data_IF_117502715347
#
_entry.id   IF_117502715347
#
_cell.length_a   1.000
_cell.length_b   1.000
_cell.length_c   1.000
_cell.angle_alpha   90.00
_cell.angle_beta   90.00
_cell.angle_gamma   90.00
#
_symmetry.space_group_name_H-M   'P 1'
#
loop_
_entity.id
_entity.type
_entity.pdbx_description
1 polymer ?
#
# COMPACT_ATOMS: atom_id res chain seq x y z
N UNK A 1 14.92 22.99 18.17
CA UNK A 1 14.60 22.08 16.75
C UNK A 1 14.75 20.68 17.40
N UNK A 2 13.45 19.93 17.57
CA UNK A 2 12.85 19.00 18.29
C UNK A 2 13.30 17.75 16.82
N UNK A 3 14.08 16.74 17.28
CA UNK A 3 13.27 15.75 15.77
C UNK A 3 12.37 14.96 16.38
N UNK A 4 11.08 14.69 15.51
CA UNK A 4 10.03 13.59 15.89
C UNK A 4 10.79 12.44 15.58
N UNK A 5 10.86 11.17 16.31
CA UNK A 5 11.11 9.81 16.20
C UNK A 5 9.62 9.54 15.22
N UNK A 6 9.56 9.02 14.09
CA UNK A 6 8.40 8.36 13.54
C UNK A 6 8.60 7.10 13.98
N UNK A 7 7.78 6.57 14.93
CA UNK A 7 7.59 5.20 15.63
C UNK A 7 6.57 4.84 14.55
N UNK A 8 6.98 3.90 13.72
CA UNK A 8 5.58 3.61 13.22
C UNK A 8 4.92 2.10 13.96
N UNK A 9 3.78 2.51 14.58
CA UNK A 9 2.86 1.92 15.19
C UNK A 9 2.08 1.18 14.47
N UNK A 10 2.29 -0.10 13.67
CA UNK A 10 1.54 -0.76 13.04
C UNK A 10 -0.10 -1.37 13.93
N UNK A 11 -1.23 -0.76 13.50
CA UNK A 11 -2.43 -0.73 14.71
C UNK A 11 -2.82 -1.42 13.16
N UNK A 12 -2.97 -2.74 13.52
CA UNK A 12 -3.94 -3.88 12.65
C UNK A 12 -5.23 -3.59 13.01
N UNK A 13 -5.75 -2.74 12.45
CA UNK A 13 -7.54 -2.65 12.66
C UNK A 13 -8.06 -4.50 11.89
N UNK A 14 -8.27 -5.59 12.23
CA UNK A 14 -8.63 -6.86 11.96
C UNK A 14 -10.43 -6.36 12.45
N UNK A 15 -10.95 -6.13 10.73
CA UNK A 15 -12.61 -5.71 10.98
C UNK A 15 -13.03 -7.24 10.15
N UNK A 16 -13.35 -7.88 11.26
CA UNK A 16 -14.34 -8.98 11.53
C UNK A 16 -15.80 -8.46 11.39
N UNK A 17 -16.65 -9.03 10.84
CA UNK A 17 -18.04 -8.94 10.16
C UNK A 17 -18.08 -8.58 8.37
N UNK A 18 -19.12 -9.45 7.59
CA UNK A 18 -20.14 -10.18 7.71
C UNK A 18 -19.80 -10.76 6.18
N UNK A 19 -20.95 -12.50 6.59
CA UNK A 19 -20.87 -13.36 5.58
C UNK A 19 -21.29 -13.19 4.27
N UNK A 20 -21.27 -14.24 3.20
CA UNK A 20 -21.41 -14.41 2.25
C UNK A 20 -22.55 -14.28 1.84
N UNK A 21 -23.01 -13.05 0.33
CA UNK A 21 -23.89 -13.23 -0.30
C UNK A 21 -23.55 -13.61 -1.37
N UNK A 22 -24.19 -14.84 -1.81
CA UNK A 22 -23.58 -15.44 -3.21
C UNK A 22 -23.87 -14.95 -4.58
N UNK A 23 -23.11 -14.47 -5.30
CA UNK A 23 -23.50 -14.43 -6.83
C UNK A 23 -23.86 -15.33 -7.50
N UNK A 24 -25.28 -15.64 -8.11
CA UNK A 24 -25.52 -16.43 -9.52
C UNK A 24 -24.58 -15.94 -10.85
N UNK A 25 -23.90 -16.29 -11.27
CA UNK A 25 -23.23 -16.12 -12.00
C UNK A 25 -23.05 -17.36 -13.53
N UNK A 26 -23.54 -16.95 -14.78
CA UNK A 26 -23.90 -18.19 -15.99
C UNK A 26 -22.05 -18.74 -16.55
N UNK A 27 -22.25 -19.35 -16.65
CA UNK A 27 -21.26 -20.35 -16.99
C UNK A 27 -20.88 -20.25 -17.56
N UNK A 28 -19.77 -19.18 -18.51
CA UNK A 28 -18.70 -19.10 -19.73
C UNK A 28 -17.50 -19.56 -19.66
N UNK A 29 -17.86 -21.51 -20.35
CA UNK A 29 -16.57 -22.09 -20.44
C UNK A 29 -15.48 -21.47 -21.19
N UNK A 30 -14.45 -21.43 -20.92
CA UNK A 30 -12.96 -21.54 -21.28
C UNK A 30 -11.69 -22.37 -20.66
N UNK A 31 -11.19 -23.00 -20.81
CA UNK A 31 -10.50 -23.61 -20.02
C UNK A 31 -9.08 -23.19 -20.77
N UNK A 32 -7.82 -22.98 -20.61
CA UNK A 32 -6.53 -22.72 -21.11
C UNK A 32 -6.02 -24.09 -20.82
N UNK A 33 -5.71 -24.91 -21.57
CA UNK A 33 -4.66 -26.38 -21.52
C UNK A 33 -3.13 -25.46 -21.79
N UNK A 34 -2.52 -25.24 -20.91
CA UNK A 34 -1.24 -25.45 -20.55
C UNK A 34 -0.35 -26.50 -20.52
N UNK A 35 0.16 -27.12 -21.76
CA UNK A 35 0.79 -28.20 -22.16
C UNK A 35 2.37 -27.80 -21.48
N UNK A 36 3.00 -28.76 -20.56
CA UNK A 36 4.48 -28.89 -20.02
C UNK A 36 4.84 -29.75 -21.55
N UNK A 37 6.15 -28.95 -21.82
CA UNK A 37 7.38 -30.25 -22.60
C UNK A 37 8.40 -29.48 -22.70
N UNK A 38 9.88 -30.11 -22.57
CA UNK A 38 10.96 -28.96 -22.95
C UNK A 38 11.58 -29.85 -23.99
N UNK A 39 12.89 -29.62 -23.85
CA UNK A 39 14.41 -30.17 -24.25
C UNK A 39 15.14 -29.50 -25.27
N UNK A 40 16.32 -29.87 -24.89
CA UNK A 40 17.73 -29.66 -25.64
C UNK A 40 17.92 -28.11 -26.35
N UNK A 41 19.52 -27.85 -25.61
CA UNK A 41 20.55 -28.83 -25.55
C UNK A 41 21.58 -27.99 -26.81
N UNK A 42 22.78 -27.54 -26.24
CA UNK A 42 23.94 -26.88 -26.95
C UNK A 42 25.05 -26.45 -25.95
N UNK A 43 25.95 -27.13 -26.29
CA UNK A 43 27.42 -26.92 -25.37
C UNK A 43 28.10 -26.80 -27.18
N UNK A 44 28.53 -25.75 -26.95
CA UNK A 44 29.87 -25.42 -28.04
C UNK A 44 31.32 -24.61 -27.40
N UNK A 45 32.12 -25.56 -27.43
CA UNK A 45 33.36 -25.41 -26.80
C UNK A 45 34.29 -24.18 -27.72
N UNK A 46 35.18 -23.49 -27.86
CA UNK A 46 36.31 -23.10 -28.29
C UNK A 46 37.41 -22.92 -27.58
N UNK A 47 38.66 -23.14 -27.37
CA UNK A 47 39.60 -22.65 -26.71
C UNK A 47 40.88 -22.14 -27.63
N UNK A 48 42.33 -21.66 -27.30
CA UNK A 48 43.25 -21.51 -27.87
C UNK A 48 43.48 -20.09 -28.81
N UNK A 49 44.36 -18.74 -27.85
CA UNK A 49 45.47 -19.64 -27.72
C UNK A 49 46.38 -18.49 -27.62
N UNK A 50 47.64 -18.44 -26.97
CA UNK A 50 49.15 -17.21 -27.09
C UNK A 50 48.85 -15.89 -26.92
N UNK A 51 49.61 -15.75 -26.44
CA UNK A 51 50.85 -15.97 -25.34
C UNK A 51 52.03 -14.48 -25.20
N UNK A 52 52.55 -14.44 -23.84
CA UNK A 52 53.61 -13.23 -23.72
C UNK A 52 53.57 -12.78 -23.22
N UNK A 53 54.09 -11.70 -22.61
CA UNK A 53 55.24 -12.21 -21.33
C UNK A 53 55.70 -10.74 -20.54
N UNK A 54 56.09 -10.66 -19.59
CA UNK A 54 57.23 -11.26 -18.56
C UNK A 54 57.46 -10.99 -17.66
N UNK A 55 57.80 -11.44 -16.16
CA UNK A 55 59.13 -11.07 -15.02
C UNK A 55 59.27 -9.77 -14.74
N UNK A 56 59.00 -9.78 -13.54
CA UNK A 56 60.12 -10.02 -12.27
C UNK A 56 60.22 -8.18 -11.59
N UNK A 57 60.37 -7.87 -10.47
CA UNK A 57 61.16 -8.95 -9.00
C UNK A 57 60.26 -8.07 -8.04
N UNK A 58 60.42 -8.95 -6.91
CA UNK A 58 61.48 -9.37 -5.54
C UNK A 58 61.58 -8.46 -4.44
N UNK A 59 60.70 -8.41 -3.56
CA UNK A 59 61.16 -7.92 -2.03
C UNK A 59 60.40 -8.27 -1.36
N UNK A 60 60.64 -9.48 -0.83
CA UNK A 60 60.92 -9.66 0.52
C UNK A 60 61.18 -9.21 2.10
N UNK A 61 60.34 -9.26 2.52
CA UNK A 61 60.49 -9.31 4.38
C UNK A 61 59.58 -9.53 5.33
N UNK A 62 60.37 -10.46 6.10
CA UNK A 62 59.29 -11.07 7.17
C UNK A 62 59.53 -10.40 8.75
N UNK A 63 58.56 -10.53 8.82
CA UNK A 63 58.63 -9.96 10.55
C UNK A 63 57.48 -10.68 11.43
N UNK A 64 57.97 -11.55 12.17
CA UNK A 64 58.19 -12.58 13.24
C UNK A 64 56.26 -12.40 14.02
N UNK A 65 55.90 -13.97 13.95
CA UNK A 65 54.99 -14.38 15.10
C UNK A 65 54.76 -13.45 16.30
N UNK A 66 53.36 -14.14 16.89
CA UNK A 66 53.14 -14.07 18.40
C UNK A 66 51.30 -14.24 18.05
N UNK A 67 50.39 -15.12 18.65
CA UNK A 67 50.80 -16.32 19.29
C UNK A 67 49.27 -16.54 19.31
N UNK A 68 49.31 -18.09 19.47
CA UNK A 68 48.57 -18.79 20.10
C UNK A 68 47.02 -18.33 20.97
N UNK A 69 45.75 -18.62 20.57
CA UNK A 69 44.77 -19.06 21.26
C UNK A 69 43.98 -20.09 20.47
N UNK A 70 43.50 -20.96 20.62
CA UNK A 70 42.57 -21.99 20.42
C UNK A 70 41.41 -21.92 21.23
N UNK A 71 40.01 -21.69 20.57
CA UNK A 71 39.07 -21.27 21.96
C UNK A 71 37.85 -21.85 21.01
N UNK A 72 36.93 -22.63 20.49
CA UNK A 72 36.12 -23.39 20.53
C UNK A 72 34.73 -23.05 21.71
N UNK A 73 34.05 -22.24 21.83
CA UNK A 73 32.54 -22.87 22.02
C UNK A 73 31.62 -21.89 21.76
N UNK A 74 30.57 -22.27 21.56
CA UNK A 74 28.82 -21.82 21.70
C UNK A 74 28.62 -20.56 21.57
N UNK A 75 27.88 -20.52 20.35
CA UNK A 75 26.32 -20.09 20.46
C UNK A 75 26.04 -19.18 21.96
N UNK A 76 25.64 -17.91 22.05
CA UNK A 76 24.62 -17.43 22.93
C UNK A 76 24.24 -16.24 22.35
N UNK A 77 23.01 -16.55 21.82
CA UNK A 77 22.11 -15.56 21.62
C UNK A 77 21.96 -14.40 22.93
N UNK A 78 22.76 -13.44 22.60
CA UNK A 78 22.16 -11.87 23.42
C UNK A 78 21.50 -10.83 23.40
N UNK A 79 20.64 -11.34 24.24
CA UNK A 79 19.20 -9.89 23.95
C UNK A 79 19.61 -8.56 24.36
N UNK A 80 19.33 -7.86 23.54
CA UNK A 80 19.98 -6.36 23.92
C UNK A 80 19.07 -5.73 24.81
N UNK A 81 19.77 -5.53 25.78
CA UNK A 81 19.05 -4.52 27.50
C UNK A 81 19.47 -3.43 26.62
N UNK A 82 18.74 -2.08 26.93
CA UNK A 82 19.32 -0.85 26.70
C UNK A 82 19.99 -0.34 27.94
N UNK A 83 20.59 0.99 27.34
CA UNK A 83 21.60 1.60 28.02
C UNK A 83 23.22 0.96 28.20
N UNK A 84 23.99 1.50 27.56
CA UNK A 84 25.46 1.91 27.38
C UNK A 84 26.00 2.96 26.18
N UNK A 85 26.45 3.18 26.90
CA UNK A 85 27.95 4.07 25.66
C UNK A 85 28.04 3.37 24.60
N UNK A 86 27.80 3.72 23.48
CA UNK A 86 27.78 3.10 22.37
C UNK A 86 29.72 2.71 22.21
N UNK A 87 29.88 1.27 22.33
CA UNK A 87 31.25 0.15 22.08
C UNK A 87 32.20 1.03 21.20
N UNK A 88 33.57 1.33 21.40
CA UNK A 88 34.55 1.92 20.68
C UNK A 88 34.71 1.30 19.11
N UNK A 89 33.49 0.27 18.76
CA UNK A 89 33.81 -0.49 17.44
C UNK A 89 32.59 -0.35 16.26
N UNK A 90 31.40 0.60 17.09
CA UNK A 90 30.35 0.96 16.73
C UNK A 90 30.36 1.18 15.03
N UNK A 91 31.19 2.24 14.52
CA UNK A 91 31.53 2.84 13.59
C UNK A 91 32.30 1.74 12.91
N UNK A 92 33.15 0.57 13.50
CA UNK A 92 33.55 -0.40 12.76
C UNK A 92 32.97 -1.18 11.90
N UNK A 93 31.68 -2.01 12.86
CA UNK A 93 30.18 -2.83 12.39
C UNK A 93 30.02 -1.81 11.30
N UNK A 94 29.42 -1.08 11.61
CA UNK A 94 28.41 -0.38 10.62
C UNK A 94 29.46 0.01 8.89
N UNK A 95 31.06 0.13 9.50
CA UNK A 95 31.84 0.55 8.29
C UNK A 95 32.04 -0.94 7.29
N UNK A 96 32.13 -2.20 8.45
CA UNK A 96 32.12 -3.49 7.91
C UNK A 96 30.78 -3.94 7.09
N UNK A 97 29.54 -3.29 7.64
CA UNK A 97 28.83 -3.77 6.79
C UNK A 97 28.48 -3.25 5.60
N UNK A 98 28.51 -1.47 5.09
CA UNK A 98 28.83 -1.22 4.31
C UNK A 98 29.69 -1.21 3.19
N UNK A 99 30.97 -2.28 3.77
CA UNK A 99 32.56 -2.15 3.02
C UNK A 99 32.18 -2.18 1.53
N UNK A 100 31.46 -2.86 1.01
CA UNK A 100 30.65 -3.47 -0.32
C UNK A 100 30.20 -2.12 -0.84
N UNK A 101 29.58 -1.26 -0.46
CA UNK A 101 28.53 -0.24 -0.89
C UNK A 101 28.82 1.10 -1.08
N UNK A 102 30.57 1.77 -0.35
CA UNK A 102 30.93 2.78 -1.21
C UNK A 102 30.57 3.74 -2.41
N UNK A 103 30.02 2.46 -2.98
CA UNK A 103 29.20 3.25 -4.68
C UNK A 103 28.19 4.21 -3.92
N UNK A 104 27.85 3.93 -3.09
CA UNK A 104 26.66 5.29 -2.68
C UNK A 104 26.84 6.34 -2.58
N UNK A 105 28.34 6.57 -2.95
CA UNK A 105 29.05 8.34 -3.17
C UNK A 105 28.86 8.74 -4.46
N UNK A 106 28.60 7.94 -5.35
CA UNK A 106 28.85 8.10 -6.85
C UNK A 106 27.78 9.41 -7.40
N UNK A 107 28.09 10.25 -7.97
CA UNK A 107 27.43 11.48 -8.38
C UNK A 107 25.82 10.70 -9.50
N UNK A 108 25.25 11.82 -9.24
CA UNK A 108 23.64 11.78 -10.10
C UNK A 108 24.04 11.39 -11.45
N UNK A 109 25.28 11.70 -12.17
CA UNK A 109 25.31 11.40 -13.15
C UNK A 109 26.16 9.97 -13.67
N UNK A 110 26.73 10.03 -12.57
CA UNK A 110 27.27 8.46 -12.34
C UNK A 110 26.01 7.10 -12.34
N UNK A 111 25.11 7.59 -11.35
CA UNK A 111 23.53 6.57 -11.28
C UNK A 111 22.92 6.21 -12.62
N UNK A 112 23.06 8.09 -12.97
CA UNK A 112 22.17 7.38 -14.56
C UNK A 112 22.78 6.99 -15.56
N UNK A 113 24.11 6.64 -15.71
CA UNK A 113 24.74 6.35 -16.69
C UNK A 113 25.27 4.33 -16.21
N UNK A 114 25.47 4.29 -15.07
CA UNK A 114 25.86 3.30 -14.59
C UNK A 114 25.38 2.00 -15.02
N UNK A 115 26.39 0.87 -15.52
CA UNK A 115 25.62 -0.32 -15.60
C UNK A 115 24.99 -0.99 -14.90
N UNK A 116 23.94 -1.72 -15.04
CA UNK A 116 22.73 -2.01 -14.29
C UNK A 116 23.11 -3.22 -13.01
N UNK A 117 24.30 -3.97 -13.93
CA UNK A 117 25.03 -4.91 -12.89
C UNK A 117 26.46 -4.38 -12.42
N UNK A 118 26.85 -3.32 -12.30
CA UNK A 118 27.56 -2.52 -11.91
C UNK A 118 27.51 -2.06 -10.09
N UNK A 119 28.36 -2.25 -9.41
CA UNK A 119 27.66 -1.49 -7.80
C UNK A 119 27.00 -0.26 -7.97
N UNK A 120 27.67 0.66 -8.99
CA UNK A 120 26.65 1.90 -8.64
C UNK A 120 25.55 1.89 -9.01
N UNK A 121 25.44 0.98 -10.42
CA UNK A 121 24.03 0.26 -10.89
C UNK A 121 22.80 -0.16 -10.12
N UNK A 122 23.32 -1.48 -9.58
CA UNK A 122 22.50 -1.63 -8.43
C UNK A 122 22.43 -1.01 -7.19
N UNK A 123 22.84 0.05 -7.13
CA UNK A 123 22.61 0.78 -6.01
C UNK A 123 21.60 1.65 -6.12
N UNK A 124 21.44 2.20 -7.66
CA UNK A 124 20.53 2.66 -8.59
C UNK A 124 19.31 2.44 -8.44
N UNK A 125 18.96 1.23 -8.69
CA UNK A 125 18.15 0.33 -9.04
C UNK A 125 17.45 0.08 -7.57
N UNK A 126 18.51 0.13 -6.49
CA UNK A 126 17.86 0.12 -5.05
C UNK A 126 17.42 1.61 -4.90
N UNK A 127 18.11 2.50 -4.80
CA UNK A 127 17.41 3.72 -4.79
C UNK A 127 15.84 4.20 -5.29
N UNK A 128 15.75 3.89 -6.54
CA UNK A 128 14.82 4.14 -7.26
C UNK A 128 13.49 2.69 -6.68
N UNK A 129 13.85 1.68 -6.53
CA UNK A 129 12.70 1.07 -6.02
C UNK A 129 12.69 1.76 -4.42
N UNK A 130 13.60 1.91 -3.46
CA UNK A 130 13.14 2.59 -2.44
C UNK A 130 12.17 4.41 -2.39
N UNK A 131 12.44 4.91 -3.52
CA UNK A 131 11.62 5.80 -3.78
C UNK A 131 9.95 5.06 -4.06
N UNK A 132 10.03 4.07 -4.82
CA UNK A 132 9.03 3.54 -5.31
C UNK A 132 8.38 2.89 -4.16
N UNK A 133 8.69 2.14 -2.84
CA UNK A 133 8.17 2.49 -1.56
C UNK A 133 7.33 3.38 -0.87
N UNK A 134 8.27 4.73 -1.38
CA UNK A 134 7.80 5.87 -0.23
C UNK A 134 6.50 6.75 -0.98
N UNK A 135 6.66 6.19 -2.68
CA UNK A 135 5.58 6.75 -3.35
C UNK A 135 4.11 5.95 -2.97
N UNK A 136 4.77 4.72 -3.20
CA UNK A 136 3.56 3.58 -2.62
C UNK A 136 2.68 4.00 -1.35
N UNK A 137 3.53 4.13 -0.32
CA UNK A 137 2.87 4.18 0.94
C UNK A 137 2.19 5.60 1.35
N UNK A 138 2.85 6.73 0.53
CA UNK A 138 1.92 8.08 0.28
C UNK A 138 0.94 7.78 -0.16
N UNK A 139 0.93 7.04 -1.57
CA UNK A 139 -0.45 6.55 -2.19
C UNK A 139 -1.31 5.87 -1.22
N UNK A 140 -1.11 4.92 -0.52
CA UNK A 140 -1.59 4.08 0.44
C UNK A 140 -3.02 4.66 1.76
N UNK A 141 -1.72 6.27 2.09
CA UNK A 141 -2.04 7.05 3.08
C UNK A 141 -3.36 8.23 2.04
N UNK A 142 -3.33 7.87 0.65
CA UNK A 142 -3.65 9.11 0.48
C UNK A 142 -5.18 8.32 0.35
N UNK A 143 -5.41 6.63 -0.26
CA UNK A 143 -6.29 5.23 -0.64
C UNK A 143 -7.18 5.68 1.12
N UNK A 144 -6.02 5.43 2.00
CA UNK A 144 -7.10 5.50 3.68
C UNK A 144 -7.80 6.56 3.55
N UNK A 145 -6.85 7.97 3.31
CA UNK A 145 -7.82 9.20 3.59
C UNK A 145 -9.01 9.25 2.54
N UNK A 146 -9.27 8.82 1.20
CA UNK A 146 -10.62 9.02 0.73
C UNK A 146 -11.03 7.90 0.90
N UNK A 147 -10.85 6.58 1.72
CA UNK A 147 -12.20 5.89 1.90
C UNK A 147 -13.16 6.33 3.35
N UNK A 148 -12.17 7.38 4.32
CA UNK A 148 -12.63 7.75 5.72
C UNK A 148 -13.81 9.12 4.96
N UNK A 149 -13.09 9.84 4.13
CA UNK A 149 -13.92 11.15 3.52
C UNK A 149 -15.20 10.60 2.91
N UNK A 150 -15.28 9.28 2.17
CA UNK A 150 -16.47 8.83 1.78
C UNK A 150 -17.08 8.37 2.49
N UNK A 151 -16.80 7.19 3.81
CA UNK A 151 -17.58 6.60 4.85
C UNK A 151 -18.09 8.03 5.29
N UNK A 152 -17.43 9.10 5.74
CA UNK A 152 -18.14 10.02 6.70
C UNK A 152 -19.21 11.30 5.25
N UNK A 153 -19.05 10.84 4.43
CA UNK A 153 -19.98 11.23 3.66
C UNK A 153 -20.96 10.43 3.23
N UNK A 154 -21.22 8.92 3.49
CA UNK A 154 -22.45 8.43 3.23
C UNK A 154 -23.29 8.51 4.56
N UNK A 155 -22.46 8.55 5.96
CA UNK A 155 -23.19 8.69 6.94
C UNK A 155 -24.11 10.33 7.34
N UNK A 156 -23.35 11.28 6.76
CA UNK A 156 -23.86 12.47 6.35
C UNK A 156 -25.07 12.15 5.49
N UNK A 157 -25.42 11.98 4.13
CA UNK A 157 -26.31 11.64 4.27
C UNK A 157 -27.59 10.76 4.23
N UNK A 158 -27.35 9.42 5.20
CA UNK A 158 -27.88 8.74 5.88
C UNK A 158 -28.70 9.41 7.02
N UNK A 159 -27.85 10.41 7.45
CA UNK A 159 -28.17 11.41 8.82
C UNK A 159 -29.36 12.12 7.73
N UNK A 160 -29.24 12.94 6.51
CA UNK A 160 -29.74 14.06 6.07
C UNK A 160 -31.46 12.82 5.70
N UNK A 161 -31.09 11.49 4.99
CA UNK A 161 -32.30 11.24 4.73
C UNK A 161 -33.11 10.45 5.89
N UNK A 162 -32.64 10.05 7.25
CA UNK A 162 -33.31 10.00 8.40
C UNK A 162 -34.23 11.28 9.25
N UNK A 163 -33.12 12.27 8.85
CA UNK A 163 -34.04 14.16 9.49
C UNK A 163 -35.23 13.72 8.27
N UNK A 164 -35.10 13.61 7.55
CA UNK A 164 -36.22 14.35 6.36
C UNK A 164 -37.22 12.88 6.53
N UNK A 165 -37.04 11.72 7.73
CA UNK A 165 -38.18 11.26 7.43
C UNK A 165 -38.57 11.50 8.93
N UNK A 166 -37.85 11.39 9.68
CA UNK A 166 -38.46 11.82 11.46
C UNK A 166 -39.13 13.33 11.41
N UNK A 167 -39.25 14.00 10.05
CA UNK A 167 -39.63 14.97 9.64
C UNK A 167 -41.07 15.23 9.50
N UNK A 168 -40.97 14.20 8.72
CA UNK A 168 -42.67 14.05 7.98
C UNK A 168 -43.32 13.36 8.85
N UNK A 169 -44.59 13.71 9.74
CA UNK A 169 -45.15 13.32 9.72
C UNK A 169 -47.21 12.87 9.04
N UNK A 170 -46.71 13.19 7.86
CA UNK A 170 -47.64 13.42 7.01
C UNK A 170 -48.13 11.50 6.29
N UNK A 171 -49.00 11.86 5.74
CA UNK A 171 -49.81 10.57 4.72
C UNK A 171 -48.79 10.67 3.51
N UNK A 172 -48.74 9.47 3.21
CA UNK A 172 -48.26 9.21 1.22
C UNK A 172 -49.54 10.11 0.35
N UNK A 173 -49.07 10.24 -0.76
CA UNK A 173 -49.81 10.34 -2.12
C UNK A 173 -50.50 9.44 -2.01
N UNK A 174 -50.48 8.32 -2.17
CA UNK A 174 -51.58 7.04 -2.10
C UNK A 174 -52.67 7.17 -1.18
N UNK A 175 -52.33 7.31 -0.21
CA UNK A 175 -53.28 7.24 1.12
C UNK A 175 -54.02 8.36 0.76
N UNK A 176 -53.59 9.61 0.43
CA UNK A 176 -54.55 10.59 0.31
C UNK A 176 -54.96 10.73 -0.90
N UNK A 177 -54.79 9.93 -2.02
CA UNK A 177 -55.78 9.85 -3.46
C UNK A 177 -56.61 8.82 -3.11
N UNK A 178 -56.68 7.75 -2.29
CA UNK A 178 -57.88 6.85 -2.10
C UNK A 178 -58.61 7.67 -1.14
N UNK A 179 -58.70 8.22 -0.17
CA UNK A 179 -59.43 9.19 0.08
C UNK A 179 -60.27 10.44 -0.29
N UNK A 180 -59.90 10.66 -1.40
CA UNK A 180 -60.15 12.12 -2.48
C UNK A 180 -61.06 10.98 -3.07
N UNK A 181 -60.55 9.88 -3.95
CA UNK A 181 -61.57 8.86 -4.23
C UNK A 181 -62.82 8.34 -3.41
N UNK A 182 -62.48 8.51 -2.15
CA UNK A 182 -63.53 7.94 -1.40
C UNK A 182 -64.79 8.85 -0.88
N UNK A 183 -64.25 9.88 -1.27
CA UNK A 183 -65.52 11.06 -0.88
C UNK A 183 -66.80 11.52 -1.37
N UNK A 184 -67.63 11.30 -0.58
CA UNK A 184 -69.41 11.82 -1.51
C UNK A 184 -69.22 12.53 -2.16
N UNK A 185 -69.44 12.95 -3.24
CA UNK A 185 -69.74 13.97 -4.06
C UNK A 185 -71.12 14.34 -4.02
N UNK A 186 -72.09 14.89 -2.88
CA UNK A 186 -73.16 15.03 -2.82
C UNK A 186 -73.36 15.39 -1.70
N UNK A 187 -71.87 15.22 -0.65
CA UNK A 187 -71.67 16.00 0.45
C UNK A 187 -71.86 17.77 0.17
N UNK A 188 -72.59 18.78 0.85
CA UNK A 188 -71.89 19.58 0.97
C UNK A 188 -70.79 20.65 0.90
N UNK A 189 -69.83 19.89 1.42
CA UNK A 189 -68.78 20.29 2.08
C UNK A 189 -67.31 19.73 1.04
N UNK A 190 -68.25 18.94 0.01
CA UNK A 190 -67.21 18.06 -0.73
C UNK A 190 -66.09 18.93 -1.52
N UNK A 191 -66.07 20.10 -2.10
CA UNK A 191 -65.07 20.88 -2.70
C UNK A 191 -64.32 21.52 -1.51
N UNK A 192 -64.88 21.56 -0.17
CA UNK A 192 -63.57 22.19 0.78
C UNK A 192 -62.88 20.51 1.20
N UNK A 193 -63.56 19.50 1.79
CA UNK A 193 -62.77 18.75 1.32
C UNK A 193 -61.61 18.43 0.34
N UNK A 194 -61.66 18.53 -0.82
CA UNK A 194 -61.13 18.08 -1.68
C UNK A 194 -60.11 19.15 -1.66
N UNK A 195 -60.30 20.19 -1.94
CA UNK A 195 -59.09 21.30 -1.73
C UNK A 195 -57.94 21.23 -0.47
N UNK A 196 -58.72 20.86 0.72
CA UNK A 196 -57.34 20.43 1.78
C UNK A 196 -56.89 19.11 1.25
N UNK A 197 -57.60 18.06 0.99
CA UNK A 197 -56.69 17.19 0.41
C UNK A 197 -56.05 17.23 -0.57
N UNK A 198 -56.20 18.02 -1.76
CA UNK A 198 -55.20 18.65 -2.71
C UNK A 198 -53.92 19.09 -2.19
N UNK A 199 -54.15 20.57 -0.74
CA UNK A 199 -53.12 20.95 -0.18
C UNK A 199 -52.12 19.86 0.33
N UNK A 200 -52.75 18.79 0.94
CA UNK A 200 -52.26 17.89 1.49
C UNK A 200 -51.28 17.11 0.63
N UNK A 201 -51.84 16.53 -0.49
CA UNK A 201 -50.89 15.98 -1.44
C UNK A 201 -49.68 16.70 -1.60
N UNK A 202 -49.95 17.77 -2.50
CA UNK A 202 -48.54 18.69 -2.77
C UNK A 202 -47.47 18.66 -1.29
N UNK A 203 -47.94 18.77 -0.36
CA UNK A 203 -46.53 18.26 0.55
C UNK A 203 -46.33 16.97 0.41
N UNK A 204 -47.20 15.87 0.45
CA UNK A 204 -46.62 14.49 0.11
C UNK A 204 -45.81 14.25 -0.86
N UNK A 205 -46.40 14.87 -1.77
CA UNK A 205 -45.35 14.93 -3.13
C UNK A 205 -44.16 15.76 -3.33
N UNK A 206 -44.03 16.83 -2.31
CA UNK A 206 -42.66 17.13 -2.16
C UNK A 206 -41.72 16.40 -1.40
N UNK A 207 -42.21 15.63 0.01
CA UNK A 207 -41.53 15.13 0.79
C UNK A 207 -41.27 13.79 -0.10
N UNK A 208 -41.72 13.19 -0.47
CA UNK A 208 -41.56 11.88 -1.44
C UNK A 208 -40.37 12.05 -2.71
N UNK A 209 -40.26 13.62 -3.48
CA UNK A 209 -39.34 14.07 -4.37
C UNK A 209 -38.16 13.73 -3.72
N UNK A 210 -38.17 14.74 -2.73
CA UNK A 210 -36.80 14.82 -1.71
C UNK A 210 -36.41 13.66 -1.32
N UNK A 211 -37.06 12.72 -0.61
CA UNK A 211 -37.06 11.47 -0.36
C UNK A 211 -36.31 10.73 -1.13
N UNK A 212 -36.89 10.27 -2.59
CA UNK A 212 -36.32 9.80 -3.78
C UNK A 212 -34.94 10.58 -4.01
N UNK A 213 -34.75 11.82 -3.82
CA UNK A 213 -33.63 12.33 -4.56
C UNK A 213 -32.56 11.97 -3.53
N UNK A 214 -32.66 11.93 -2.26
CA UNK A 214 -31.83 11.58 -0.98
C UNK A 214 -31.06 10.51 -1.15
N UNK A 215 -32.55 9.12 -1.52
CA UNK A 215 -32.20 7.70 -1.36
C UNK A 215 -31.29 7.34 -2.72
N UNK A 216 -31.60 8.37 -3.99
CA UNK A 216 -30.34 8.53 -4.83
C UNK A 216 -28.77 8.58 -4.56
N UNK A 217 -28.19 9.71 -3.43
CA UNK A 217 -27.67 10.78 -3.34
C UNK A 217 -26.40 9.20 -2.14
N UNK A 218 -27.63 8.77 -0.93
CA UNK A 218 -27.01 7.72 -0.46
C UNK A 218 -26.52 6.51 -1.40
N UNK A 219 -27.09 6.12 -2.39
CA UNK A 219 -26.38 5.28 -3.36
C UNK A 219 -25.26 5.51 -4.03
N UNK A 220 -25.14 6.81 -4.64
CA UNK A 220 -24.12 7.72 -4.80
C UNK A 220 -22.75 7.44 -4.18
N UNK A 221 -23.09 7.99 -2.73
CA UNK A 221 -22.19 7.67 -1.87
C UNK A 221 -21.87 6.20 -1.25
N UNK A 222 -22.52 5.72 -1.59
CA UNK A 222 -22.58 4.14 -0.89
C UNK A 222 -21.42 3.46 -2.44
N UNK A 223 -21.64 3.66 -3.60
CA UNK A 223 -20.80 3.52 -4.97
C UNK A 223 -19.21 3.88 -4.66
N UNK A 224 -19.44 5.11 -3.86
CA UNK A 224 -18.01 5.76 -3.73
C UNK A 224 -17.27 5.07 -2.78
N UNK A 225 -17.48 4.86 -1.23
CA UNK A 225 -17.00 3.91 -0.44
C UNK A 225 -16.56 2.22 -1.29
N UNK A 226 -17.27 1.97 -1.86
CA UNK A 226 -17.39 0.74 -2.55
C UNK A 226 -15.96 1.48 -3.51
N UNK A 227 -15.78 1.91 -4.11
CA UNK A 227 -14.74 2.47 -5.06
C UNK A 227 -13.02 3.20 -4.17
N UNK A 228 -13.40 3.80 -3.18
CA UNK A 228 -12.64 3.96 -2.04
C UNK A 228 -11.82 2.35 -1.78
N UNK A 229 -12.65 1.56 -1.01
CA UNK A 229 -12.14 0.48 -0.71
C UNK A 229 -11.51 -0.75 -2.18
N UNK A 230 -11.52 -0.41 -2.99
CA UNK A 230 -11.16 -0.77 -3.71
C UNK A 230 -9.70 -0.23 -4.16
N UNK A 231 -9.57 1.24 -4.36
CA UNK A 231 -8.47 2.19 -3.95
C UNK A 231 -7.50 1.96 -3.29
N UNK A 232 -7.94 1.32 -1.92
CA UNK A 232 -7.19 1.17 -0.79
C UNK A 232 -6.43 -0.10 -0.86
N UNK A 233 -7.25 -1.13 -1.45
CA UNK A 233 -6.68 -2.78 -1.96
C UNK A 233 -5.83 -2.64 -2.61
N UNK A 234 -5.65 -1.77 -3.68
CA UNK A 234 -4.58 -1.66 -4.60
C UNK A 234 -3.16 -0.56 -4.26
N UNK A 235 -3.67 0.08 -3.04
CA UNK A 235 -2.52 0.77 -2.76
C UNK A 235 -1.67 0.03 -1.96
N UNK A 236 -2.41 -0.80 -0.99
CA UNK A 236 -1.99 -1.94 -0.33
C UNK A 236 -0.73 -3.17 -0.97
N UNK A 237 -1.38 -3.63 -1.84
CA UNK A 237 -0.77 -4.37 -3.18
C UNK A 237 0.29 -3.87 -3.74
N UNK A 238 -0.22 -2.37 -4.19
CA UNK A 238 1.16 -1.67 -4.80
C UNK A 238 2.56 -1.45 -3.64
N UNK A 239 1.87 -1.19 -2.53
CA UNK A 239 2.80 -0.76 -1.33
C UNK A 239 3.83 -2.16 -1.30
N UNK A 240 3.06 -3.82 -0.96
CA UNK A 240 3.31 -4.90 -0.64
C UNK A 240 4.51 -5.43 -2.15
N UNK A 241 4.48 -4.93 -3.41
CA UNK A 241 4.83 -4.99 -4.27
C UNK A 241 6.33 -4.35 -3.93
N UNK A 242 6.40 -3.25 -4.11
CA UNK A 242 7.40 -2.32 -4.17
C UNK A 242 8.16 -2.62 -2.74
N UNK A 243 7.73 -2.81 -1.45
CA UNK A 243 8.63 -3.57 -0.41
C UNK A 243 9.17 -5.04 -0.90
N UNK A 244 8.75 -5.47 -1.41
CA UNK A 244 9.25 -6.80 -2.62
C UNK A 244 10.27 -6.15 -3.60
N UNK A 245 10.27 -5.65 -4.29
CA UNK A 245 11.19 -4.83 -4.99
C UNK A 245 12.33 -3.81 -4.49
N UNK A 246 12.11 -3.37 -3.67
CA UNK A 246 13.19 -2.69 -2.92
C UNK A 246 14.31 -3.91 -1.90
N UNK A 247 13.66 -4.60 -1.39
CA UNK A 247 14.17 -6.13 -0.47
C UNK A 247 15.35 -6.54 -1.86
N UNK A 248 14.83 -7.17 -2.83
CA UNK A 248 15.56 -7.72 -3.98
C UNK A 248 16.76 -6.75 -4.55
N UNK A 249 15.98 -5.40 -4.52
CA UNK A 249 17.36 -4.96 -4.99
C UNK A 249 18.03 -4.53 -3.82
N UNK A 250 17.74 -4.41 -2.58
CA UNK A 250 19.10 -4.21 -1.72
C UNK A 250 19.63 -5.15 -1.46
N UNK A 251 19.36 -6.59 -1.51
CA UNK A 251 19.95 -7.53 -1.54
C UNK A 251 20.85 -7.88 -2.54
N UNK A 252 20.77 -7.39 -4.52
CA UNK A 252 21.27 -7.09 -5.09
C UNK A 252 22.16 -5.93 -4.97
N UNK A 253 22.35 -5.25 -4.46
CA UNK A 253 23.12 -4.04 -3.96
C UNK A 253 24.20 -4.32 -3.04
N UNK A 254 23.53 -5.06 -2.04
CA UNK A 254 24.13 -5.48 -0.83
C UNK A 254 25.24 -6.63 -1.33
N UNK A 255 25.41 -7.67 -2.29
CA UNK A 255 26.15 -8.61 -2.74
C UNK A 255 25.36 -9.75 -1.82
N UNK A 256 24.18 -9.91 -1.40
CA UNK A 256 23.50 -10.87 -0.59
C UNK A 256 23.29 -10.75 0.68
N UNK A 257 23.87 -9.61 0.83
CA UNK A 257 24.04 -9.33 2.89
C UNK A 257 23.29 -8.55 3.17
N UNK A 258 22.18 -9.73 3.93
CA UNK A 258 21.33 -8.57 4.92
C UNK A 258 21.86 -7.36 6.14
N UNK A 259 21.69 -6.18 5.34
CA UNK A 259 22.11 -4.66 6.58
C UNK A 259 21.38 -5.52 7.66
N UNK A 260 21.75 -4.85 8.89
CA UNK A 260 21.65 -4.09 9.79
C UNK A 260 20.52 -2.74 9.94
N UNK A 261 19.58 -2.51 11.19
CA UNK A 261 18.40 -1.37 10.35
C UNK A 261 19.49 -0.16 10.64
N UNK A 262 20.04 -0.14 11.50
CA UNK A 262 21.21 1.15 11.13
C UNK A 262 22.02 1.38 10.29
N UNK A 263 22.55 0.38 9.80
CA UNK A 263 23.58 0.31 8.23
C UNK A 263 22.08 0.95 6.78
N UNK A 264 21.40 0.24 6.92
CA UNK A 264 20.25 0.36 6.09
C UNK A 264 19.92 2.09 5.97
N UNK A 265 19.24 2.61 7.57
CA UNK A 265 19.16 3.98 7.48
C UNK A 265 20.01 4.75 7.08
N UNK A 266 21.46 4.47 7.70
CA UNK A 266 22.58 5.04 7.02
C UNK A 266 22.36 4.90 5.79
N UNK A 267 22.58 4.16 4.70
CA UNK A 267 22.21 4.40 3.42
C UNK A 267 21.38 4.61 3.18
N UNK A 268 20.01 5.01 3.48
CA UNK A 268 18.80 5.90 2.85
C UNK A 268 19.17 7.37 3.17
N UNK A 269 19.80 7.24 4.11
CA UNK A 269 20.42 8.95 4.17
C UNK A 269 21.25 9.43 3.29
N UNK A 270 22.35 8.22 3.24
CA UNK A 270 23.38 9.26 1.91
C UNK A 270 22.52 9.23 0.69
N UNK A 271 21.78 8.47 0.20
CA UNK A 271 20.94 8.47 -1.19
C UNK A 271 19.89 9.85 -0.98
N UNK A 272 19.56 10.43 -0.06
CA UNK A 272 18.62 10.93 0.01
C UNK A 272 17.39 10.69 0.05
N UNK A 273 16.87 9.47 0.45
CA UNK A 273 15.64 8.91 0.99
C UNK A 273 15.66 8.98 2.19
#
# INVERSE_FOLDING_TARGET
MIRKNTFLAALGVSALILGPLAPIVPDFGASPAFAKGGNGGGNGGGHDSDQKGGKGKGGGKSGKSGGSAKGAASAKKASLTDTAVPPPNAHGKLSSELKGLNAYHASETAFANANPESQVGRIATYRDAALGTIVAADELEAASGALTDATDALAAKEAELQALEDGYAGRTTAEIDAEIAGLDSAAPDYQDQVNALNDERVAAETFETERATLESEVTDATDAVTDAESALTDAETALADAETLEEDALLSASNGRVLSEPALDYLRSELGL
#
